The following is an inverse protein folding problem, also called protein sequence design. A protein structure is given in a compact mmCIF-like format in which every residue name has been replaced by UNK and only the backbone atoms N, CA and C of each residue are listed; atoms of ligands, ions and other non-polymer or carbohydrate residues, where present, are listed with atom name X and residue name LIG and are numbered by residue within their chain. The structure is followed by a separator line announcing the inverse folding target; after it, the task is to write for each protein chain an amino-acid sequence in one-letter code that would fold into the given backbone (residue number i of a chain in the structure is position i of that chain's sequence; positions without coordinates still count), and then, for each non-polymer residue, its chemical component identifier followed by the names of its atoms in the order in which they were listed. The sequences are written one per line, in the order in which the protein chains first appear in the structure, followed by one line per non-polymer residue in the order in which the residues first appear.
data_IF_280556680497
#
_entry.id   IF_280556680497
#
_cell.length_a   1.000
_cell.length_b   1.000
_cell.length_c   1.000
_cell.angle_alpha   90.00
_cell.angle_beta   90.00
_cell.angle_gamma   90.00
#
_symmetry.space_group_name_H-M   'P 1'
#
loop_
_entity.id
_entity.type
_entity.pdbx_description
1 polymer ?
#
# COMPACT_ATOMS: atom_id res chain seq x y z
N UNK A 1 -6.04 -35.95 2.60
CA UNK A 1 -6.72 -34.82 3.11
C UNK A 1 -6.04 -34.61 4.34
N UNK A 2 -6.19 -34.67 5.59
CA UNK A 2 -6.11 -34.81 6.64
C UNK A 2 -4.60 -34.53 7.00
N UNK A 3 -3.63 -34.51 5.86
CA UNK A 3 -2.03 -34.14 6.13
C UNK A 3 -2.18 -32.35 6.42
N UNK A 4 -2.80 -32.38 4.99
CA UNK A 4 -3.26 -31.23 4.31
C UNK A 4 -3.81 -29.88 5.17
N UNK A 5 -4.81 -30.50 5.70
CA UNK A 5 -5.55 -29.50 6.41
C UNK A 5 -4.53 -29.31 8.08
N UNK A 6 -3.84 -30.13 8.26
CA UNK A 6 -3.10 -29.81 9.52
C UNK A 6 -1.85 -28.87 9.23
N UNK A 7 -1.65 -28.74 8.41
CA UNK A 7 -0.42 -28.03 7.83
C UNK A 7 -0.84 -27.01 7.75
N UNK A 8 -2.14 -27.07 7.17
CA UNK A 8 -2.56 -25.43 7.39
C UNK A 8 -3.17 -24.79 8.36
N UNK A 9 -3.49 -25.68 9.42
CA UNK A 9 -3.99 -25.14 10.23
C UNK A 9 -2.92 -24.54 11.25
N UNK A 10 -1.66 -25.44 11.44
CA UNK A 10 -0.13 -25.29 12.02
C UNK A 10 0.35 -23.85 10.97
N UNK A 11 0.39 -23.53 10.07
CA UNK A 11 0.19 -22.08 9.84
C UNK A 11 -0.21 -21.05 10.16
N UNK A 12 -1.71 -21.39 9.87
CA UNK A 12 -2.54 -20.38 10.64
C UNK A 12 -2.09 -20.27 11.90
N UNK A 13 -2.16 -21.09 12.58
CA UNK A 13 -1.61 -20.87 14.13
C UNK A 13 -0.45 -19.73 14.43
N UNK A 14 0.55 -20.53 13.74
CA UNK A 14 2.05 -19.42 13.69
C UNK A 14 1.62 -18.50 13.09
N UNK A 15 1.28 -17.72 12.06
CA UNK A 15 0.85 -16.69 12.02
C UNK A 15 -0.46 -15.68 12.48
N UNK A 16 -1.12 -16.52 13.96
CA UNK A 16 -1.60 -15.57 14.62
C UNK A 16 -0.74 -15.25 15.81
N UNK A 17 0.30 -16.31 16.12
CA UNK A 17 1.14 -16.38 17.25
C UNK A 17 2.21 -15.47 17.20
N UNK A 18 2.63 -15.09 15.57
CA UNK A 18 3.82 -14.17 15.25
C UNK A 18 2.95 -12.84 14.88
N UNK A 19 1.99 -12.49 14.96
CA UNK A 19 1.18 -11.05 14.39
C UNK A 19 2.08 -9.94 14.61
N UNK A 20 2.80 -9.69 16.28
CA UNK A 20 3.42 -8.43 16.55
C UNK A 20 4.42 -8.74 15.53
N UNK A 21 4.94 -9.42 15.68
CA UNK A 21 6.49 -9.72 14.86
C UNK A 21 6.44 -9.33 13.41
N UNK A 22 5.67 -10.09 12.72
CA UNK A 22 5.53 -9.48 11.36
C UNK A 22 5.26 -8.25 10.77
N UNK A 23 4.27 -8.18 11.72
CA UNK A 23 3.65 -6.14 12.06
C UNK A 23 4.92 -5.27 12.22
N UNK A 24 5.79 -5.42 13.28
CA UNK A 24 6.58 -4.74 13.66
C UNK A 24 7.93 -4.38 12.30
N UNK A 25 8.34 -5.83 12.11
CA UNK A 25 9.12 -5.91 11.35
C UNK A 25 8.68 -5.16 10.03
N UNK A 26 7.60 -4.85 9.21
CA UNK A 26 6.92 -4.54 8.20
C UNK A 26 6.91 -2.99 8.60
N UNK A 27 6.88 -2.00 9.81
CA UNK A 27 6.48 -1.34 10.16
C UNK A 27 8.04 -0.61 10.43
N UNK A 28 8.83 -1.79 10.76
CA UNK A 28 10.32 -0.68 11.00
C UNK A 28 10.99 -1.07 9.56
N UNK A 29 10.83 -1.36 8.34
CA UNK A 29 10.98 -1.44 7.00
C UNK A 29 10.58 -0.29 6.46
N UNK A 30 9.63 0.14 6.59
CA UNK A 30 8.52 1.17 6.33
C UNK A 30 9.49 2.27 6.74
N UNK A 31 9.78 2.69 8.14
CA UNK A 31 10.50 3.68 8.66
C UNK A 31 11.80 3.02 7.96
N UNK A 32 12.70 2.76 7.53
CA UNK A 32 13.68 2.18 7.26
C UNK A 32 14.13 2.50 5.94
N UNK A 33 13.19 2.64 4.94
CA UNK A 33 12.92 2.75 3.84
C UNK A 33 12.98 4.13 3.43
N UNK A 34 12.15 5.41 4.34
CA UNK A 34 12.04 6.64 4.19
C UNK A 34 12.79 7.51 5.12
N UNK A 35 13.75 6.56 6.23
CA UNK A 35 14.19 7.68 7.41
C UNK A 35 15.58 8.73 7.02
N UNK A 36 15.94 8.77 5.73
CA UNK A 36 16.20 9.49 5.12
C UNK A 36 15.36 11.18 4.62
N UNK A 37 14.53 10.82 4.14
CA UNK A 37 13.37 12.11 3.48
C UNK A 37 12.71 12.76 4.80
N UNK A 38 12.34 13.75 4.34
CA UNK A 38 12.07 15.29 5.42
C UNK A 38 10.69 14.30 5.53
N UNK A 39 10.00 14.05 4.63
CA UNK A 39 8.69 13.92 4.50
C UNK A 39 8.20 12.34 5.23
N UNK A 40 9.27 11.62 5.49
CA UNK A 40 9.55 10.14 6.02
C UNK A 40 8.40 9.08 5.38
N UNK A 41 7.38 8.31 5.78
CA UNK A 41 6.81 7.36 5.23
C UNK A 41 5.63 8.60 4.48
N UNK A 42 5.06 9.69 4.42
CA UNK A 42 4.18 10.35 3.71
C UNK A 42 4.55 10.89 1.98
N UNK A 43 5.81 10.56 1.62
CA UNK A 43 6.66 10.43 1.06
C UNK A 43 5.83 9.34 0.05
N UNK A 44 5.40 8.49 -0.36
CA UNK A 44 5.06 8.07 -0.94
C UNK A 44 3.32 8.38 -1.10
N UNK A 45 2.40 8.53 0.00
CA UNK A 45 1.28 9.66 -0.62
C UNK A 45 1.52 10.98 -1.14
N UNK A 46 2.55 11.32 -1.25
CA UNK A 46 2.47 12.86 -2.10
C UNK A 46 3.12 12.26 -3.81
N UNK A 47 3.89 11.08 -3.95
CA UNK A 47 4.25 10.76 -5.17
C UNK A 47 3.05 10.42 -5.89
N UNK A 48 2.00 9.93 -4.61
CA UNK A 48 0.70 9.47 -5.55
C UNK A 48 0.03 10.65 -5.92
N UNK A 49 0.05 11.68 -4.85
CA UNK A 49 -0.55 12.82 -5.36
C UNK A 49 0.21 13.54 -6.61
N UNK A 50 1.36 13.18 -6.59
CA UNK A 50 1.82 13.73 -8.33
C UNK A 50 1.57 13.06 -9.34
N UNK A 51 1.71 11.83 -8.82
CA UNK A 51 0.69 10.46 -10.28
C UNK A 51 -0.77 10.95 -10.92
N UNK A 52 -1.43 11.67 -9.71
CA UNK A 52 -2.78 11.81 -9.83
C UNK A 52 -3.22 12.82 -10.61
N UNK A 53 -1.83 13.93 -10.22
CA UNK A 53 -2.08 15.50 -10.24
C UNK A 53 -1.79 15.54 -11.96
N UNK A 54 -0.74 15.17 -12.42
CA UNK A 54 -0.29 15.07 -13.43
C UNK A 54 -1.06 13.75 -14.84
N UNK A 55 -1.69 12.86 -14.05
CA UNK A 55 -2.59 11.93 -14.70
C UNK A 55 -3.62 12.70 -15.52
N UNK A 56 -4.35 12.78 -14.31
CA UNK A 56 -5.52 13.95 -14.03
C UNK A 56 -5.87 15.29 -15.14
N UNK A 57 -4.61 16.00 -15.02
CA UNK A 57 -4.96 17.29 -15.85
C UNK A 57 -4.66 16.63 -17.20
N UNK A 58 -3.41 15.74 -18.02
CA UNK A 58 -3.36 15.36 -19.15
C UNK A 58 -4.78 14.49 -19.72
N UNK A 59 -5.24 13.92 -18.60
CA UNK A 59 -6.14 13.05 -19.19
C UNK A 59 -7.65 13.93 -18.85
N UNK A 60 -7.85 14.57 -18.52
CA UNK A 60 -8.80 15.77 -18.10
C UNK A 60 -9.13 16.38 -19.45
N UNK A 61 -8.02 16.93 -19.60
CA UNK A 61 -7.98 17.81 -20.98
C UNK A 61 -8.18 17.38 -22.09
N UNK A 62 -7.43 16.25 -22.14
CA UNK A 62 -7.57 15.56 -23.70
C UNK A 62 -8.89 14.85 -23.80
N UNK A 63 -9.47 14.52 -22.75
CA UNK A 63 -10.87 13.92 -22.97
C UNK A 63 -12.34 14.83 -22.76
N UNK A 64 -11.89 16.16 -22.32
CA UNK A 64 -12.73 17.38 -22.27
C UNK A 64 -13.78 17.12 -21.12
N UNK A 65 -13.22 16.08 -20.52
CA UNK A 65 -14.35 16.09 -19.15
C UNK A 65 -14.94 16.78 -18.28
N UNK A 66 -16.32 16.99 -18.19
CA UNK A 66 -17.17 18.30 -18.09
C UNK A 66 -17.41 18.35 -16.24
N UNK A 67 -17.13 17.25 -15.55
CA UNK A 67 -17.02 17.44 -14.34
C UNK A 67 -15.65 17.29 -13.39
N UNK A 68 -14.63 18.01 -14.03
CA UNK A 68 -13.13 17.81 -13.65
C UNK A 68 -12.90 17.11 -12.58
N UNK A 69 -13.49 17.80 -11.69
CA UNK A 69 -13.60 16.80 -9.81
C UNK A 69 -13.84 15.37 -9.81
N UNK A 70 -14.90 15.01 -9.96
CA UNK A 70 -15.69 14.44 -9.45
C UNK A 70 -14.77 13.11 -10.48
N UNK A 71 -14.35 13.50 -11.97
CA UNK A 71 -12.68 12.24 -12.48
C UNK A 71 -11.79 12.57 -11.59
N UNK A 72 -11.53 13.78 -11.41
CA UNK A 72 -10.34 13.56 -10.38
C UNK A 72 -9.93 12.44 -8.99
N UNK A 73 -10.98 13.27 -8.25
CA UNK A 73 -11.56 12.07 -7.31
C UNK A 73 -11.72 10.23 -7.70
N UNK A 74 -12.62 10.05 -8.68
CA UNK A 74 -12.11 8.91 -8.76
C UNK A 74 -11.36 8.03 -9.56
N UNK A 75 -10.22 9.03 -10.29
CA UNK A 75 -8.71 8.79 -10.67
C UNK A 75 -7.93 8.47 -9.61
N UNK A 76 -7.86 9.65 -8.47
CA UNK A 76 -7.06 9.32 -7.45
C UNK A 76 -7.29 8.16 -6.49
N UNK A 77 -8.48 7.31 -6.22
CA UNK A 77 -8.69 6.46 -5.57
C UNK A 77 -8.42 5.27 -6.45
N UNK A 78 -8.59 5.42 -7.62
CA UNK A 78 -8.33 4.35 -8.50
C UNK A 78 -6.98 3.55 -8.70
N UNK A 79 -5.75 5.08 -8.92
CA UNK A 79 -4.64 4.82 -8.75
C UNK A 79 -4.17 4.48 -7.71
N UNK A 80 -4.62 5.13 -6.33
CA UNK A 80 -4.33 4.26 -5.34
C UNK A 80 -4.19 2.49 -4.97
N UNK A 81 -5.64 2.68 -5.32
CA UNK A 81 -5.73 0.62 -5.48
C UNK A 81 -4.95 0.40 -6.16
N UNK A 82 -5.03 0.95 -7.39
CA UNK A 82 -4.54 0.41 -8.73
C UNK A 82 -2.78 -0.13 -8.08
N UNK A 83 -2.15 0.97 -7.64
CA UNK A 83 -0.99 0.96 -7.24
C UNK A 83 -0.52 -0.49 -6.60
N UNK A 84 -0.97 -0.21 -5.28
CA UNK A 84 -1.10 -1.52 -4.12
C UNK A 84 -1.08 -2.60 -4.91
N UNK A 85 -2.21 -2.94 -5.59
CA UNK A 85 -1.95 -4.17 -6.18
C UNK A 85 -1.43 -4.97 -7.07
N UNK A 86 -0.46 -3.62 -7.63
CA UNK A 86 0.51 -3.93 -8.80
C UNK A 86 1.41 -4.63 -8.42
N UNK A 87 1.73 -3.27 -7.22
CA UNK A 87 3.08 -3.42 -6.37
C UNK A 87 3.14 -4.71 -5.29
N UNK A 88 2.01 -5.10 -4.90
CA UNK A 88 2.11 -6.71 -4.14
C UNK A 88 1.97 -7.98 -5.23
N UNK A 89 1.42 -8.04 -6.23
CA UNK A 89 2.01 -8.77 -7.52
C UNK A 89 3.15 -8.83 -8.41
N UNK A 90 3.97 -7.30 -8.30
CA UNK A 90 5.00 -7.76 -9.20
C UNK A 90 6.16 -7.95 -7.65
N UNK A 91 6.00 -7.68 -6.95
CA UNK A 91 6.74 -7.98 -5.76
C UNK A 91 6.84 -9.86 -5.17
N UNK A 92 5.71 -10.43 -5.25
CA UNK A 92 5.47 -11.75 -5.29
C UNK A 92 6.41 -12.38 -5.47
N UNK A 93 7.19 -12.71 -6.63
CA UNK A 93 8.05 -14.07 -7.34
C UNK A 93 9.08 -13.37 -6.27
N UNK A 94 9.74 -12.14 -6.40
CA UNK A 94 10.93 -12.33 -5.51
C UNK A 94 10.72 -12.50 -4.44
N UNK A 95 10.19 -12.22 -3.71
CA UNK A 95 9.61 -12.74 -2.20
C UNK A 95 10.50 -13.69 -1.67
N UNK A 96 10.16 -14.75 -2.00
CA UNK A 96 11.00 -16.18 -1.03
C UNK A 96 12.27 -16.22 -1.55
N UNK A 97 13.05 -15.89 -2.97
CA UNK A 97 14.09 -15.82 -3.32
C UNK A 97 15.22 -14.80 -2.40
N UNK A 98 14.27 -13.50 -2.24
CA UNK A 98 15.12 -12.45 -1.67
C UNK A 98 15.10 -12.76 -0.08
N UNK A 99 14.67 -13.32 0.54
CA UNK A 99 14.54 -13.88 1.85
C UNK A 99 15.00 -15.61 2.01
N UNK A 100 15.49 -16.05 1.38
CA UNK A 100 16.24 -16.86 0.81
C UNK A 100 17.02 -17.74 1.79
N UNK A 101 17.68 -16.80 2.41
CA UNK A 101 18.99 -16.82 3.70
C UNK A 101 18.67 -16.67 4.90
N UNK A 102 17.65 -16.07 5.01
CA UNK A 102 17.00 -15.44 6.28
C UNK A 102 16.17 -17.31 6.98
N UNK A 103 15.13 -17.95 5.45
CA UNK A 103 14.91 -18.77 6.03
C UNK A 103 15.45 -19.85 6.31
N UNK A 104 16.59 -20.00 5.78
CA UNK A 104 17.54 -21.24 6.35
C UNK A 104 18.05 -20.85 7.23
N UNK A 105 18.71 -19.87 7.74
CA UNK A 105 19.45 -19.35 8.98
C UNK A 105 18.48 -19.12 9.60
N UNK A 106 16.98 -18.80 9.90
CA UNK A 106 16.26 -18.60 11.34
C UNK A 106 15.45 -19.02 11.32
N UNK A 107 15.46 -20.67 10.76
CA UNK A 107 14.31 -22.02 10.81
C UNK A 107 13.15 -21.05 10.71
N UNK A 108 12.56 -19.72 10.00
CA UNK A 108 10.82 -19.30 10.29
C UNK A 108 10.54 -20.12 9.03
N UNK A 109 9.05 -19.83 9.16
CA UNK A 109 8.25 -20.41 8.60
C UNK A 109 8.49 -19.22 7.26
N UNK A 110 8.05 -19.75 5.37
CA UNK A 110 7.95 -18.92 4.57
C UNK A 110 6.94 -18.33 5.00
N UNK A 111 5.65 -18.79 5.15
CA UNK A 111 4.34 -17.69 5.57
C UNK A 111 5.01 -16.64 6.17
N UNK A 112 5.84 -16.47 7.14
CA UNK A 112 6.19 -15.53 7.95
C UNK A 112 6.65 -13.83 7.22
N UNK A 113 7.52 -14.01 6.17
CA UNK A 113 7.37 -13.28 5.06
C UNK A 113 6.39 -12.97 3.94
N UNK A 114 5.88 -13.89 3.50
CA UNK A 114 4.63 -13.13 3.04
C UNK A 114 3.56 -12.23 3.76
N UNK A 115 3.31 -12.38 5.03
CA UNK A 115 2.71 -12.03 5.56
C UNK A 115 3.10 -10.73 6.53
N UNK A 116 4.67 -10.45 6.26
CA UNK A 116 5.20 -9.39 6.51
C UNK A 116 5.15 -8.44 5.22
N UNK A 117 5.34 -8.94 4.13
CA UNK A 117 4.87 -8.14 3.06
C UNK A 117 3.82 -7.14 2.58
N UNK A 118 2.88 -8.95 3.17
CA UNK A 118 1.70 -8.18 3.29
C UNK A 118 1.19 -6.70 4.04
N UNK A 119 1.74 -7.12 5.02
CA UNK A 119 1.46 -6.26 6.17
C UNK A 119 2.15 -4.71 5.82
N UNK A 120 3.48 -4.50 4.88
CA UNK A 120 4.28 -3.67 4.46
C UNK A 120 3.37 -3.09 3.36
N UNK A 121 2.49 -3.95 2.43
CA UNK A 121 1.61 -3.54 1.66
C UNK A 121 0.79 -2.43 2.36
N UNK A 122 -0.33 -3.26 2.83
CA UNK A 122 -0.89 -2.56 3.76
C UNK A 122 -1.24 -1.12 4.27
N UNK A 123 0.15 -1.08 5.24
CA UNK A 123 0.30 0.70 6.14
C UNK A 123 0.69 1.19 4.73
N UNK A 124 1.47 1.04 3.94
CA UNK A 124 1.93 1.85 2.78
C UNK A 124 0.78 2.12 1.88
N UNK A 125 -0.16 0.96 1.78
CA UNK A 125 -1.57 1.64 1.30
C UNK A 125 -2.52 2.59 2.38
N UNK A 126 -2.23 2.68 3.90
CA UNK A 126 -3.13 3.38 4.39
C UNK A 126 -2.58 4.69 4.37
N UNK A 127 -1.20 4.35 4.65
CA UNK A 127 -0.87 6.07 4.55
C UNK A 127 -1.07 7.13 3.32
N UNK A 128 -1.61 6.21 2.40
CA UNK A 128 -1.38 6.97 0.62
C UNK A 128 -2.25 7.14 0.57
N UNK A 129 -3.53 6.56 1.25
CA UNK A 129 -4.98 6.40 0.80
C UNK A 129 -5.61 7.70 2.06
N UNK A 130 -4.97 7.59 3.31
CA UNK A 130 -5.45 8.53 4.16
C UNK A 130 -5.01 10.12 3.59
N UNK A 131 -3.66 10.68 2.96
CA UNK A 131 -3.49 11.66 2.65
C UNK A 131 -4.50 11.94 1.32
N UNK A 132 -4.39 11.50 0.41
CA UNK A 132 -5.29 11.11 -0.75
C UNK A 132 -6.63 11.53 -0.31
N UNK A 133 -7.36 11.08 0.45
CA UNK A 133 -8.29 11.12 1.19
C UNK A 133 -8.30 12.44 1.58
N UNK A 134 -7.67 13.18 3.11
CA UNK A 134 -7.97 14.16 2.92
C UNK A 134 -7.58 15.54 2.38
N UNK A 135 -6.70 15.51 1.32
CA UNK A 135 -6.84 16.58 0.18
C UNK A 135 -7.78 16.55 -0.89
N UNK A 136 -8.47 15.25 -1.00
CA UNK A 136 -10.16 15.58 -2.20
C UNK A 136 -11.38 16.09 -0.89
N UNK A 137 -11.09 15.81 0.41
CA UNK A 137 -11.90 16.23 1.59
C UNK A 137 -11.45 17.91 1.57
N UNK A 138 -10.16 18.26 1.66
CA UNK A 138 -10.62 19.70 1.34
C UNK A 138 -10.71 20.58 0.47
N UNK A 139 -10.47 19.31 -0.95
CA UNK A 139 -10.53 20.13 -2.47
C UNK A 139 -12.59 20.26 -2.67
N UNK A 140 -13.03 19.51 -2.06
CA UNK A 140 -14.95 19.46 -1.93
C UNK A 140 -15.08 20.38 -0.98
N UNK A 141 -14.85 20.37 -0.55
CA UNK A 141 -14.93 21.58 0.93
C UNK A 141 -15.01 22.97 0.69
N UNK A 142 -13.68 23.36 0.04
CA UNK A 142 -13.60 24.61 -0.87
C UNK A 142 -14.66 25.10 -2.20
N UNK A 143 -15.58 23.85 -2.85
CA UNK A 143 -16.08 24.20 -3.87
C UNK A 143 -17.77 24.41 -2.95
N UNK A 144 -17.80 23.61 -1.91
CA UNK A 144 -19.37 23.73 -1.24
C UNK A 144 -19.26 25.01 -0.51
N UNK A 145 -18.14 25.67 -0.17
CA UNK A 145 -17.89 27.05 0.61
C UNK A 145 -17.99 28.32 -0.53
N UNK A 146 -17.69 27.94 -1.71
CA UNK A 146 -17.74 28.56 -3.04
C UNK A 146 -19.48 28.95 -3.36
N UNK A 147 -20.74 27.73 -3.20
CA UNK A 147 -21.71 27.72 -3.72
C UNK A 147 -22.64 28.36 -2.83
N UNK A 148 -22.58 28.98 -1.34
CA UNK A 148 -22.94 29.50 -1.26
C UNK A 148 -22.62 31.44 -0.62
#
# INVERSE_FOLDING_TARGET
MTIIVKMLLDNFKFAFKTRKAWWYTASSRSRARFARTTLGSFWLGFSNLLSIGTLGVVYGTVFSVDDFTSYFIYLGFGLVIWNTISSSISNSPQLLAHNSSNIKNMNLKPIFYTLEEWSFQLQTFIQSFILVFFVFLFLKSSLLVNLI
#
